data_IF_498902600728
#
_entry.id   IF_498902600728
#
_cell.length_a   1.000
_cell.length_b   1.000
_cell.length_c   1.000
_cell.angle_alpha   90.00
_cell.angle_beta   90.00
_cell.angle_gamma   90.00
#
_symmetry.space_group_name_H-M   'P 1'
#
loop_
_entity.id
_entity.type
_entity.pdbx_description
1 polymer ?
#
# COMPACT_ATOMS: atom_id res chain seq x y z
N UNK A 1 41.37 -9.38 20.78
CA UNK A 1 42.08 -10.46 21.82
C UNK A 1 42.15 -9.99 22.90
N UNK A 2 41.27 -9.67 24.03
CA UNK A 2 41.60 -9.44 25.79
C UNK A 2 42.72 -10.19 25.56
N UNK A 3 43.90 -9.78 26.70
CA UNK A 3 44.68 -10.55 27.72
C UNK A 3 44.40 -9.61 28.97
N UNK A 4 45.02 -11.39 30.17
CA UNK A 4 44.69 -11.16 31.36
C UNK A 4 46.07 -9.87 31.70
N UNK A 5 45.83 -9.67 33.55
CA UNK A 5 47.41 -8.90 33.71
C UNK A 5 48.73 -9.85 33.76
N UNK A 6 48.28 -11.05 34.23
CA UNK A 6 49.73 -12.23 33.98
C UNK A 6 49.98 -12.54 32.15
N UNK A 7 49.88 -11.97 30.94
CA UNK A 7 50.08 -12.00 29.99
C UNK A 7 49.69 -12.73 29.24
N UNK A 8 48.66 -13.73 29.48
CA UNK A 8 47.58 -15.06 29.58
C UNK A 8 46.51 -14.46 28.08
N UNK A 9 46.22 -15.19 27.06
CA UNK A 9 45.39 -15.10 26.53
C UNK A 9 44.35 -16.21 27.37
N UNK A 10 42.81 -15.35 27.12
CA UNK A 10 42.29 -15.83 27.69
C UNK A 10 40.82 -15.95 26.95
N UNK A 11 40.00 -16.53 26.64
CA UNK A 11 38.61 -16.19 26.28
C UNK A 11 37.83 -15.56 27.44
N UNK A 12 36.76 -14.23 26.91
CA UNK A 12 35.75 -14.22 28.20
C UNK A 12 34.90 -15.55 27.99
N UNK A 13 34.60 -15.73 29.70
CA UNK A 13 33.64 -17.02 29.57
C UNK A 13 31.93 -16.58 29.31
N UNK A 14 32.05 -17.22 28.30
CA UNK A 14 30.87 -16.97 28.08
C UNK A 14 30.34 -18.13 28.47
N UNK A 15 28.77 -17.81 28.78
CA UNK A 15 27.85 -18.65 29.65
C UNK A 15 27.77 -20.10 29.27
N UNK A 16 27.81 -21.44 29.58
CA UNK A 16 27.94 -22.75 28.97
C UNK A 16 26.31 -22.55 27.94
N UNK A 17 26.95 -23.63 26.75
CA UNK A 17 25.91 -23.71 26.09
C UNK A 17 24.61 -24.58 26.62
N UNK A 18 23.56 -24.53 26.48
CA UNK A 18 22.26 -24.63 26.93
C UNK A 18 21.53 -23.62 27.97
N UNK A 19 21.99 -22.81 28.52
CA UNK A 19 21.56 -21.70 28.99
C UNK A 19 20.64 -20.93 28.34
N UNK A 20 18.96 -20.33 28.99
CA UNK A 20 18.30 -19.87 27.54
C UNK A 20 18.82 -18.20 27.34
N UNK A 21 18.57 -17.78 26.00
CA UNK A 21 19.06 -16.96 26.14
C UNK A 21 20.78 -16.80 24.58
N UNK A 22 20.92 -17.49 24.89
CA UNK A 22 22.32 -18.54 23.89
C UNK A 22 21.99 -18.44 22.30
N UNK A 23 22.69 -17.97 21.52
CA UNK A 23 21.92 -17.93 20.28
C UNK A 23 23.12 -19.19 19.63
N UNK A 24 22.03 -20.39 19.07
CA UNK A 24 23.14 -21.95 18.70
C UNK A 24 23.35 -21.05 17.53
N UNK A 25 24.58 -21.09 16.83
CA UNK A 25 25.25 -20.87 15.39
C UNK A 25 24.71 -22.96 15.06
N UNK A 26 23.77 -22.75 14.16
CA UNK A 26 23.29 -23.58 13.70
C UNK A 26 24.39 -24.27 12.91
N UNK A 27 25.29 -25.43 12.75
CA UNK A 27 25.95 -26.37 12.01
C UNK A 27 24.86 -27.21 11.28
N UNK A 28 24.80 -26.88 10.20
CA UNK A 28 24.61 -27.58 8.82
C UNK A 28 24.49 -26.41 7.58
N UNK A 29 25.18 -26.93 6.82
CA UNK A 29 25.31 -25.93 5.27
C UNK A 29 24.07 -26.33 4.61
N UNK A 30 23.02 -25.78 4.99
CA UNK A 30 21.89 -25.44 4.14
C UNK A 30 21.51 -23.50 4.28
N UNK A 31 21.58 -23.11 3.05
CA UNK A 31 21.74 -21.62 2.63
C UNK A 31 20.07 -21.72 3.16
N UNK A 32 19.20 -21.45 3.84
CA UNK A 32 18.16 -21.10 3.75
C UNK A 32 17.26 -20.50 2.68
N UNK A 33 16.73 -21.06 1.99
CA UNK A 33 15.91 -20.11 1.07
C UNK A 33 15.49 -18.42 1.70
N UNK A 34 16.34 -17.53 0.79
CA UNK A 34 16.32 -16.41 0.74
C UNK A 34 14.81 -16.59 1.07
N UNK A 35 14.15 -15.25 1.88
CA UNK A 35 12.03 -15.21 1.69
C UNK A 35 12.54 -14.53 0.83
N UNK A 36 12.04 -14.48 -0.44
CA UNK A 36 12.04 -13.69 -1.94
C UNK A 36 11.09 -12.87 -1.24
N UNK A 37 10.72 -11.67 -0.86
CA UNK A 37 9.70 -11.33 -1.36
C UNK A 37 8.47 -11.30 -2.10
N UNK A 38 7.61 -11.73 -1.99
CA UNK A 38 6.15 -12.47 -3.58
C UNK A 38 6.81 -11.50 -4.38
N UNK A 39 7.36 -12.11 -5.91
CA UNK A 39 7.23 -11.11 -7.04
C UNK A 39 6.17 -10.58 -7.15
N UNK A 40 6.31 -8.90 -7.29
CA UNK A 40 5.03 -7.99 -7.06
C UNK A 40 4.77 -8.16 -8.62
N UNK A 41 4.64 -9.40 -9.51
CA UNK A 41 4.37 -9.48 -10.84
C UNK A 41 2.60 -8.40 -10.92
N UNK A 42 2.98 -7.47 -10.12
CA UNK A 42 1.67 -6.34 -10.69
C UNK A 42 2.81 -5.65 -12.12
N UNK A 43 2.25 -6.88 -13.20
CA UNK A 43 2.98 -6.36 -14.78
C UNK A 43 1.72 -5.02 -15.22
N UNK A 44 2.20 -4.03 -14.81
CA UNK A 44 1.06 -2.68 -15.02
C UNK A 44 0.79 -2.59 -16.20
N UNK A 45 -0.06 -3.82 -16.76
CA UNK A 45 -0.95 -3.66 -17.97
C UNK A 45 -0.89 -1.70 -18.35
N UNK A 46 -0.12 -1.90 -19.90
CA UNK A 46 0.00 -0.63 -20.10
C UNK A 46 -1.64 -0.18 -20.28
N UNK A 47 -2.16 0.81 -19.46
CA UNK A 47 -3.80 1.37 -19.88
C UNK A 47 -3.69 1.84 -20.99
N UNK A 48 -4.66 1.28 -21.69
CA UNK A 48 -5.40 1.28 -22.64
C UNK A 48 -6.43 2.56 -23.07
N UNK A 49 -6.95 2.94 -24.21
CA UNK A 49 -7.98 4.07 -24.33
C UNK A 49 -9.71 2.99 -23.56
N UNK A 50 -9.27 1.79 -24.06
CA UNK A 50 -10.67 0.91 -23.33
C UNK A 50 -10.75 0.63 -22.04
N UNK A 51 -9.69 1.34 -21.15
CA UNK A 51 -9.45 1.04 -19.34
C UNK A 51 -9.96 2.76 -19.55
N UNK A 52 -9.50 3.52 -20.08
CA UNK A 52 -10.21 4.52 -20.06
C UNK A 52 -11.93 5.23 -20.50
N UNK A 53 -12.21 4.62 -21.43
CA UNK A 53 -13.92 4.48 -21.67
C UNK A 53 -14.46 3.86 -20.27
N UNK A 54 -13.73 2.59 -20.12
CA UNK A 54 -14.63 1.78 -18.84
C UNK A 54 -14.65 3.26 -17.59
N UNK A 55 -13.61 3.49 -17.12
CA UNK A 55 -13.42 4.38 -16.20
C UNK A 55 -14.46 5.70 -15.90
N UNK A 56 -14.62 6.25 -17.43
CA UNK A 56 -15.85 7.02 -17.76
C UNK A 56 -17.07 6.64 -17.34
N UNK A 57 -17.31 5.23 -18.18
CA UNK A 57 -18.36 4.79 -17.79
C UNK A 57 -19.01 4.65 -16.20
N UNK A 58 -17.78 3.46 -15.20
CA UNK A 58 -18.46 3.33 -14.11
C UNK A 58 -18.06 4.97 -13.22
N UNK A 59 -17.44 5.72 -13.52
CA UNK A 59 -17.74 7.38 -12.75
C UNK A 59 -19.50 7.91 -13.44
N UNK A 60 -20.25 7.39 -14.70
CA UNK A 60 -21.24 8.03 -14.84
C UNK A 60 -22.41 7.19 -14.41
N UNK A 61 -22.03 5.91 -14.57
CA UNK A 61 -22.83 4.79 -13.09
C UNK A 61 -23.09 5.55 -11.72
N UNK A 62 -21.79 5.80 -11.07
CA UNK A 62 -21.80 5.77 -9.82
C UNK A 62 -22.68 7.40 -9.82
N UNK A 63 -22.22 8.12 -10.39
CA UNK A 63 -23.25 9.37 -10.48
C UNK A 63 -25.18 9.64 -10.31
N UNK A 64 -25.32 8.61 -11.13
CA UNK A 64 -26.27 7.85 -12.13
C UNK A 64 -26.87 7.21 -10.85
N UNK A 65 -26.79 6.41 -10.07
CA UNK A 65 -27.53 5.45 -8.73
C UNK A 65 -26.69 7.09 -7.77
N UNK A 66 -26.36 7.86 -7.58
CA UNK A 66 -26.01 8.88 -6.27
C UNK A 66 -27.72 9.87 -6.81
N UNK A 67 -27.79 10.44 -7.97
CA UNK A 67 -29.05 10.74 -8.64
C UNK A 67 -30.33 10.08 -8.48
N UNK A 68 -30.26 8.97 -8.80
CA UNK A 68 -31.92 8.21 -8.56
C UNK A 68 -31.83 7.85 -7.19
N UNK A 69 -31.04 8.07 -6.06
CA UNK A 69 -30.71 8.09 -4.56
C UNK A 69 -30.27 6.98 -3.68
N UNK A 70 -29.58 5.74 -4.85
CA UNK A 70 -29.06 4.82 -4.20
C UNK A 70 -27.89 4.97 -4.08
N UNK A 71 -26.95 6.19 -2.81
CA UNK A 71 -26.45 6.22 -2.16
C UNK A 71 -25.53 5.27 -1.44
N UNK A 72 -26.10 4.14 -1.35
CA UNK A 72 -25.20 2.91 -0.44
C UNK A 72 -24.65 2.04 -1.81
N UNK A 73 -25.65 2.11 -2.70
CA UNK A 73 -24.73 1.55 -3.95
C UNK A 73 -23.52 2.53 -4.74
N UNK A 74 -23.54 3.74 -4.95
CA UNK A 74 -22.97 4.53 -5.42
C UNK A 74 -21.50 4.87 -4.60
N UNK A 75 -21.55 4.29 -3.09
CA UNK A 75 -20.25 4.53 -2.28
C UNK A 75 -19.82 3.42 -2.88
N UNK A 76 -20.22 2.20 -2.36
CA UNK A 76 -19.60 0.76 -2.52
C UNK A 76 -19.06 0.85 -4.21
N UNK A 77 -19.23 1.21 -5.20
CA UNK A 77 -19.05 1.34 -6.19
C UNK A 77 -17.69 1.85 -5.95
N UNK A 78 -17.96 3.32 -5.78
CA UNK A 78 -16.96 4.12 -5.68
C UNK A 78 -15.74 3.99 -4.88
N UNK A 79 -15.77 2.93 -3.65
CA UNK A 79 -14.70 2.53 -2.72
C UNK A 79 -13.87 0.99 -3.84
N UNK A 80 -15.04 0.31 -4.59
CA UNK A 80 -14.59 -0.68 -5.31
C UNK A 80 -13.72 -0.26 -6.47
N UNK A 81 -14.05 0.62 -7.02
CA UNK A 81 -13.51 1.72 -8.17
C UNK A 81 -11.48 2.08 -7.06
N UNK A 82 -11.68 2.15 -6.07
CA UNK A 82 -10.74 2.62 -5.37
C UNK A 82 -10.40 4.15 -5.00
N UNK A 83 -11.82 5.07 -5.73
CA UNK A 83 -12.42 5.98 -5.02
C UNK A 83 -12.06 6.33 -3.43
N UNK A 84 -12.01 7.54 -2.87
CA UNK A 84 -12.47 7.76 -1.55
C UNK A 84 -14.30 8.38 -1.49
N UNK A 85 -14.55 8.28 -0.57
CA UNK A 85 -15.86 8.65 0.08
C UNK A 85 -16.21 9.45 1.02
N UNK A 86 -17.23 10.75 0.60
CA UNK A 86 -17.17 11.60 1.94
C UNK A 86 -17.12 10.83 3.21
N UNK A 87 -16.37 11.36 4.11
CA UNK A 87 -16.28 10.70 5.26
C UNK A 87 -15.09 10.16 5.80
N UNK A 88 -14.66 9.12 4.80
CA UNK A 88 -13.01 8.56 4.10
C UNK A 88 -11.68 9.63 4.74
N UNK A 89 -10.68 9.39 5.71
CA UNK A 89 -9.91 9.86 5.92
C UNK A 89 -8.65 9.96 4.61
N UNK A 90 -8.61 11.30 4.07
CA UNK A 90 -7.67 11.50 2.49
C UNK A 90 -6.08 10.73 3.22
N UNK A 91 -5.37 10.14 2.36
CA UNK A 91 -3.88 10.07 2.44
C UNK A 91 -3.29 11.41 2.90
N UNK A 92 -2.43 11.46 3.80
CA UNK A 92 -1.29 12.63 3.54
C UNK A 92 -0.40 12.00 2.67
N UNK A 93 -0.02 13.25 1.94
CA UNK A 93 0.98 13.01 1.03
C UNK A 93 0.73 14.20 -0.19
N UNK A 94 1.45 13.29 -1.56
CA UNK A 94 1.39 14.20 -2.58
C UNK A 94 0.89 13.66 -4.01
N UNK A 95 -0.16 13.97 -4.32
CA UNK A 95 -0.22 13.20 -5.85
C UNK A 95 -1.93 12.98 -6.34
N UNK A 96 -2.40 12.46 -7.31
CA UNK A 96 -3.93 12.64 -6.93
C UNK A 96 -4.31 11.15 -7.01
N UNK A 97 -6.00 11.36 -6.22
CA UNK A 97 -6.66 10.11 -6.31
C UNK A 97 -8.20 11.00 -6.24
N UNK A 98 -9.26 9.49 -6.56
CA UNK A 98 -10.33 9.74 -7.22
C UNK A 98 -11.35 9.78 -5.58
N UNK A 99 -12.15 11.02 -5.73
CA UNK A 99 -13.27 11.50 -4.33
C UNK A 99 -14.30 11.54 -5.06
N UNK A 100 -15.91 10.75 -4.19
CA UNK A 100 -16.77 10.99 -4.17
C UNK A 100 -17.49 11.40 -3.25
N UNK A 101 -18.14 12.80 -3.35
CA UNK A 101 -18.48 13.38 -2.24
C UNK A 101 -19.70 13.23 -2.21
N UNK A 102 -21.03 11.88 -2.80
CA UNK A 102 -22.32 11.73 -2.61
C UNK A 102 -22.61 11.91 -3.67
N UNK A 103 -22.53 12.41 -4.85
CA UNK A 103 -23.17 13.33 -6.23
C UNK A 103 -22.34 12.97 -7.02
N UNK A 104 -20.74 13.47 -6.96
CA UNK A 104 -20.42 13.52 -8.22
C UNK A 104 -18.82 12.88 -7.91
N UNK A 105 -18.11 11.97 -8.72
CA UNK A 105 -16.80 11.45 -8.94
C UNK A 105 -15.83 12.30 -9.23
N UNK A 106 -14.99 12.86 -8.78
CA UNK A 106 -14.05 13.98 -9.06
C UNK A 106 -12.70 13.52 -8.63
N UNK A 107 -11.34 13.92 -9.85
CA UNK A 107 -10.22 13.77 -8.99
C UNK A 107 -9.68 15.10 -7.81
N UNK A 108 -8.77 14.58 -7.05
CA UNK A 108 -8.68 15.63 -6.04
C UNK A 108 -6.95 15.43 -6.12
N UNK A 109 -6.03 16.57 -6.36
CA UNK A 109 -5.12 16.79 -6.16
C UNK A 109 -4.43 16.85 -4.73
N UNK A 110 -3.64 16.14 -4.37
CA UNK A 110 -3.29 16.18 -2.67
C UNK A 110 -1.89 16.86 -2.57
N UNK A 111 -1.85 18.30 -1.84
CA UNK A 111 -0.62 18.60 -1.71
C UNK A 111 -0.04 18.89 -0.55
N UNK A 112 0.46 17.85 0.65
CA UNK A 112 0.46 18.14 1.90
C UNK A 112 -1.16 18.10 2.58
N UNK A 113 -1.19 19.13 2.96
CA UNK A 113 -2.70 19.66 4.18
C UNK A 113 -3.43 20.25 3.26
N UNK A 114 -3.44 20.50 1.95
CA UNK A 114 -3.98 20.84 0.90
C UNK A 114 -4.48 20.17 -0.27
N UNK A 115 -5.97 19.84 -0.59
CA UNK A 115 -6.52 19.59 -1.12
C UNK A 115 -7.25 20.35 -2.29
N UNK A 116 -7.34 19.59 -3.52
CA UNK A 116 -7.94 20.81 -4.66
C UNK A 116 -8.18 19.94 -5.47
N UNK A 117 -9.36 20.29 -6.31
CA UNK A 117 -9.90 19.77 -6.82
C UNK A 117 -9.55 19.59 -8.78
N UNK A 118 -9.66 18.96 -9.15
CA UNK A 118 -9.07 18.39 -10.54
C UNK A 118 -10.00 17.93 -11.13
N UNK A 119 -10.19 18.31 -13.38
CA UNK A 119 -10.90 17.25 -13.22
C UNK A 119 -10.69 16.08 -13.43
N UNK A 120 -11.49 15.02 -13.44
CA UNK A 120 -11.83 13.54 -13.85
C UNK A 120 -10.84 12.98 -14.61
N UNK A 121 -9.95 12.43 -14.21
CA UNK A 121 -8.44 11.89 -14.46
C UNK A 121 -8.89 10.24 -14.21
N UNK A 122 -9.26 9.57 -15.35
CA UNK A 122 -9.70 7.84 -15.21
C UNK A 122 -8.61 7.36 -14.78
N UNK A 123 -7.24 7.58 -14.79
CA UNK A 123 -6.11 7.06 -13.95
C UNK A 123 -6.30 6.92 -12.22
N UNK A 124 -6.99 7.63 -11.90
CA UNK A 124 -7.18 7.46 -10.50
C UNK A 124 -8.36 6.22 -9.94
N UNK A 125 -8.92 5.72 -10.96
CA UNK A 125 -10.15 4.75 -10.64
C UNK A 125 -9.65 3.56 -11.42
N UNK A 126 -9.97 1.91 -10.63
CA UNK A 126 -9.96 0.76 -11.11
C UNK A 126 -11.49 0.42 -11.60
N UNK A 127 -11.32 -0.01 -12.96
CA UNK A 127 -12.28 -0.37 -13.86
C UNK A 127 -12.62 -1.39 -14.87
#
# INVERSE_FOLDING_TARGET
MSVDRNNRSHRPGGLPKGYAGTFAPGSDGTRAPDVRPPANDTRRRTRTAEDDERAWALKSRIERLAADGDRSQADRLAREAGAYVAGDSLPYGSGYCALFDGRELNTVEIRGSMVTLAPFMPETIRA
#
